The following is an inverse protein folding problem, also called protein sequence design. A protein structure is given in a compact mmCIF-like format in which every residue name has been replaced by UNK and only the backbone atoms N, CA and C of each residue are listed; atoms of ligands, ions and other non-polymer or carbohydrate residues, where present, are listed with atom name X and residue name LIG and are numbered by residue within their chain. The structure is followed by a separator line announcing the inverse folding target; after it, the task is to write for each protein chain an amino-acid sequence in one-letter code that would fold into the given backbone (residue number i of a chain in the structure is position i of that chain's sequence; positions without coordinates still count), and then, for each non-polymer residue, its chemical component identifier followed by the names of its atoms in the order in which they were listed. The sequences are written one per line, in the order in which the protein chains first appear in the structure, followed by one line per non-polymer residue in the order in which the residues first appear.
data_IF_765016258091
#
_entry.id   IF_765016258091
#
_cell.length_a   1.000
_cell.length_b   1.000
_cell.length_c   1.000
_cell.angle_alpha   90.00
_cell.angle_beta   90.00
_cell.angle_gamma   90.00
#
_symmetry.space_group_name_H-M   'P 1'
#
loop_
_entity.id
_entity.type
_entity.pdbx_description
1 polymer ?
#
# COMPACT_ATOMS: atom_id res chain seq x y z
N UNK A 1 38.11 -24.24 -5.48
CA UNK A 1 37.81 -22.62 -4.86
C UNK A 1 36.20 -22.87 -4.64
N UNK A 2 35.86 -22.66 -3.30
CA UNK A 2 34.51 -23.04 -2.56
C UNK A 2 33.73 -21.68 -3.33
N UNK A 3 32.86 -21.88 -3.98
CA UNK A 3 31.77 -20.88 -4.28
C UNK A 3 30.71 -20.64 -3.14
N UNK A 4 30.69 -19.66 -2.58
CA UNK A 4 29.94 -19.26 -1.74
C UNK A 4 28.60 -18.63 -2.03
N UNK A 5 27.53 -19.26 -1.47
CA UNK A 5 25.92 -19.05 -2.68
C UNK A 5 25.64 -17.82 -0.89
N UNK A 6 26.00 -16.61 -1.05
CA UNK A 6 24.96 -15.67 -0.83
C UNK A 6 23.81 -15.56 -0.88
N UNK A 7 22.95 -16.65 -0.28
CA UNK A 7 21.80 -15.72 -0.04
C UNK A 7 21.20 -14.28 0.38
N UNK A 8 21.25 -13.49 -0.43
CA UNK A 8 20.35 -12.03 -0.01
C UNK A 8 18.97 -12.08 0.00
N UNK A 9 18.75 -11.92 1.41
CA UNK A 9 17.23 -11.79 1.87
C UNK A 9 17.11 -10.23 1.34
N UNK A 10 16.17 -10.75 0.19
CA UNK A 10 15.46 -9.16 -0.83
C UNK A 10 14.36 -8.65 0.48
N UNK A 11 14.29 -8.08 1.45
CA UNK A 11 13.19 -7.19 2.17
C UNK A 11 12.54 -6.81 1.50
N UNK A 12 11.28 -6.84 0.61
CA UNK A 12 10.61 -5.67 0.17
C UNK A 12 9.83 -4.93 1.00
N UNK A 13 10.10 -3.36 0.69
CA UNK A 13 9.02 -2.75 1.70
C UNK A 13 7.83 -2.89 1.74
N UNK A 14 6.85 -3.25 2.24
CA UNK A 14 5.66 -2.79 2.20
C UNK A 14 4.74 -1.70 2.71
N UNK A 15 4.07 -1.45 1.66
CA UNK A 15 3.09 -0.06 2.07
C UNK A 15 1.76 -0.20 2.24
N UNK A 16 1.04 0.24 3.23
CA UNK A 16 -0.18 0.06 3.48
C UNK A 16 -1.13 1.05 3.43
N UNK A 17 -2.27 0.73 2.42
CA UNK A 17 -2.91 2.55 1.74
C UNK A 17 -4.33 2.15 2.42
N UNK A 18 -4.85 3.03 3.35
CA UNK A 18 -6.44 2.64 3.66
C UNK A 18 -7.24 3.48 2.51
N UNK A 19 -8.66 2.89 2.38
CA UNK A 19 -9.51 3.57 1.91
C UNK A 19 -10.81 3.25 2.90
N UNK A 20 -11.62 4.28 2.74
CA UNK A 20 -13.12 4.44 3.68
C UNK A 20 -14.34 5.02 3.45
N UNK A 21 -15.44 4.82 3.31
CA UNK A 21 -16.67 5.46 2.89
C UNK A 21 -16.54 6.99 4.04
N UNK A 22 -16.11 7.00 4.85
CA UNK A 22 -16.00 8.28 5.56
C UNK A 22 -14.56 9.24 5.22
N UNK A 23 -13.96 8.53 4.44
CA UNK A 23 -12.68 9.11 4.26
C UNK A 23 -12.67 10.39 3.35
N UNK A 24 -11.55 11.06 2.98
CA UNK A 24 -11.63 11.75 1.99
C UNK A 24 -10.35 11.99 0.77
N UNK A 25 -10.46 12.21 -0.55
CA UNK A 25 -9.88 11.88 -1.71
C UNK A 25 -8.32 13.21 -1.50
N UNK A 26 -8.44 13.97 -0.25
CA UNK A 26 -6.99 14.96 -0.20
C UNK A 26 -6.56 14.12 0.86
N UNK A 27 -6.91 13.32 1.53
CA UNK A 27 -6.03 12.57 2.88
C UNK A 27 -4.56 11.77 2.09
N UNK A 28 -4.11 11.44 2.94
CA UNK A 28 -2.95 10.77 2.49
C UNK A 28 -2.85 8.98 2.49
N UNK A 29 -4.11 8.56 2.72
CA UNK A 29 -4.25 6.75 2.43
C UNK A 29 -3.86 6.21 4.15
N UNK A 30 -3.78 7.15 4.74
CA UNK A 30 -3.30 6.25 6.10
C UNK A 30 -4.22 5.82 6.99
N UNK A 31 -3.96 5.14 8.26
CA UNK A 31 -4.55 4.81 8.84
C UNK A 31 -5.65 5.60 9.70
N UNK A 32 -5.13 6.35 10.32
CA UNK A 32 -5.91 7.89 11.00
C UNK A 32 -6.49 8.57 9.50
N UNK A 33 -6.06 8.50 8.45
CA UNK A 33 -6.52 9.17 7.36
C UNK A 33 -6.41 8.58 5.98
N UNK A 34 -7.59 7.98 5.62
CA UNK A 34 -8.01 7.39 4.57
C UNK A 34 -8.41 8.06 3.44
N UNK A 35 -8.08 7.78 2.31
CA UNK A 35 -8.95 7.66 1.09
C UNK A 35 -10.26 7.56 0.82
N UNK A 36 -11.17 8.66 0.34
CA UNK A 36 -12.50 7.97 -0.17
C UNK A 36 -13.07 6.71 -0.80
N UNK A 37 -12.45 6.62 -1.90
CA UNK A 37 -12.53 6.36 -3.00
C UNK A 37 -11.34 5.50 -3.48
N UNK A 38 -11.78 4.32 -3.78
CA UNK A 38 -10.94 3.26 -4.62
C UNK A 38 -10.26 3.58 -5.68
N UNK A 39 -10.76 4.34 -6.78
CA UNK A 39 -9.98 5.03 -7.59
C UNK A 39 -8.29 5.70 -6.94
N UNK A 40 -9.25 6.55 -5.77
CA UNK A 40 -7.61 7.31 -5.93
C UNK A 40 -6.84 6.51 -4.75
N UNK A 41 -7.03 5.18 -3.76
CA UNK A 41 -6.55 4.63 -3.36
C UNK A 41 -5.31 3.16 -4.17
N UNK A 42 -6.06 3.20 -5.66
CA UNK A 42 -5.66 2.73 -6.84
C UNK A 42 -4.56 3.56 -7.42
N UNK A 43 -4.77 4.61 -7.63
CA UNK A 43 -3.73 5.73 -8.56
C UNK A 43 -2.62 6.23 -7.59
N UNK A 44 -2.73 5.85 -6.09
CA UNK A 44 -1.70 5.98 -5.24
C UNK A 44 -0.88 4.78 -5.01
N UNK A 45 -1.10 3.37 -5.08
CA UNK A 45 -0.73 2.15 -5.37
C UNK A 45 0.32 2.39 -6.31
N UNK A 46 -0.22 2.66 -7.41
CA UNK A 46 0.33 2.87 -8.91
C UNK A 46 1.43 3.23 -8.53
N UNK A 47 1.53 4.43 -7.90
CA UNK A 47 3.03 4.93 -7.82
C UNK A 47 4.10 4.28 -6.88
N UNK A 48 3.83 3.06 -5.99
CA UNK A 48 5.09 1.96 -4.89
C UNK A 48 5.24 1.23 -6.44
N UNK A 49 5.87 2.13 -7.55
CA UNK A 49 6.80 0.42 -8.29
C UNK A 49 7.61 -0.15 -7.20
N UNK A 50 7.64 -1.59 -7.67
CA UNK A 50 8.48 -2.34 -7.25
C UNK A 50 8.43 -2.95 -5.47
N UNK A 51 7.87 -2.19 -4.67
CA UNK A 51 7.25 -2.78 -3.21
C UNK A 51 5.87 -3.75 -3.65
N UNK A 52 5.66 -4.12 -2.36
CA UNK A 52 4.38 -4.81 -2.07
C UNK A 52 3.91 -3.68 -1.32
N UNK A 53 2.53 -3.54 -1.81
CA UNK A 53 1.49 -2.67 -1.51
C UNK A 53 0.08 -3.72 -1.54
N UNK A 54 -0.62 -2.62 -0.46
CA UNK A 54 -2.12 -3.53 0.37
C UNK A 54 -2.74 -2.26 0.12
N UNK A 55 -3.58 -2.04 -0.08
CA UNK A 55 -5.04 -1.17 -0.14
C UNK A 55 -6.21 -2.48 0.89
N UNK A 56 -6.14 -1.46 2.18
CA UNK A 56 -7.01 -2.01 3.17
C UNK A 56 -7.96 -1.29 3.84
N UNK A 57 -9.33 -1.84 2.86
CA UNK A 57 -10.55 -1.65 3.00
C UNK A 57 -11.27 -1.31 4.65
N UNK A 58 -11.80 -0.12 4.76
CA UNK A 58 -12.66 -0.12 6.38
C UNK A 58 -13.44 -0.75 6.34
N UNK A 59 -14.52 -1.25 7.21
CA UNK A 59 -15.72 -1.59 7.05
C UNK A 59 -17.13 -0.65 6.38
N UNK A 60 -17.39 -1.10 5.37
CA UNK A 60 -19.07 0.13 4.43
C UNK A 60 -19.09 -0.77 3.44
N UNK A 61 -19.42 0.21 2.98
CA UNK A 61 -19.94 0.56 1.29
C UNK A 61 -19.17 1.66 0.39
N UNK A 62 -18.63 1.12 -0.50
CA UNK A 62 -18.10 2.25 -1.49
C UNK A 62 -18.33 1.94 -2.97
#
# INVERSE_FOLDING_TARGET
MLLSLQIFIIAKAQVNIYASPAGNDLNKGTVASPFKTLTTAIQKSLQYKGKDDFILLRAGTY
#
